data_IF_221413991227
#
_entry.id   IF_221413991227
#
_cell.length_a   1.000
_cell.length_b   1.000
_cell.length_c   1.000
_cell.angle_alpha   90.00
_cell.angle_beta   90.00
_cell.angle_gamma   90.00
#
_symmetry.space_group_name_H-M   'P 1'
#
loop_
_entity.id
_entity.type
_entity.pdbx_description
1 polymer ?
#
# COMPACT_ATOMS: atom_id res chain seq x y z
N UNK A 1 10.13 -7.82 -30.13
CA UNK A 1 10.73 -8.56 -29.24
C UNK A 1 10.35 -10.41 -29.18
N UNK A 2 10.92 -11.03 -29.87
CA UNK A 2 10.74 -13.06 -30.29
C UNK A 2 10.80 -13.25 -28.51
N UNK A 3 9.69 -13.98 -28.57
CA UNK A 3 9.30 -14.72 -27.48
C UNK A 3 9.91 -16.01 -26.86
N UNK A 4 11.47 -15.89 -26.20
CA UNK A 4 12.30 -16.90 -26.26
C UNK A 4 11.61 -18.09 -25.30
N UNK A 5 11.24 -19.31 -26.50
CA UNK A 5 10.77 -20.53 -25.78
C UNK A 5 11.82 -21.16 -25.24
N UNK A 6 11.69 -21.36 -24.12
CA UNK A 6 12.24 -21.94 -23.35
C UNK A 6 12.89 -23.62 -23.43
N UNK A 7 11.66 -24.19 -24.10
CA UNK A 7 11.72 -25.60 -24.49
C UNK A 7 11.46 -26.13 -26.31
N UNK A 8 11.86 -26.63 -26.71
CA UNK A 8 12.34 -26.94 -28.13
C UNK A 8 11.85 -28.47 -28.19
N UNK A 9 10.87 -28.91 -28.87
CA UNK A 9 10.43 -30.68 -28.74
C UNK A 9 11.24 -31.00 -29.95
N UNK A 10 12.19 -32.20 -30.50
CA UNK A 10 12.71 -31.86 -31.93
C UNK A 10 11.34 -32.39 -32.64
N UNK A 11 11.26 -31.74 -34.02
CA UNK A 11 10.04 -32.88 -34.94
C UNK A 11 11.23 -33.89 -35.65
N UNK A 12 10.54 -35.20 -35.45
CA UNK A 12 11.23 -36.39 -36.34
C UNK A 12 10.73 -36.47 -37.62
N UNK A 13 11.74 -36.87 -38.31
CA UNK A 13 11.87 -36.80 -39.72
C UNK A 13 10.85 -37.84 -40.56
N UNK A 14 10.43 -37.48 -41.66
CA UNK A 14 9.77 -38.75 -41.96
C UNK A 14 10.21 -39.93 -43.02
N UNK A 15 11.56 -39.55 -43.19
CA UNK A 15 12.20 -40.62 -44.04
C UNK A 15 13.56 -41.36 -43.58
N UNK A 16 13.16 -41.60 -42.34
CA UNK A 16 13.60 -42.85 -41.15
C UNK A 16 13.53 -43.90 -41.76
N UNK A 17 14.51 -44.82 -41.26
CA UNK A 17 14.04 -45.97 -40.83
C UNK A 17 13.67 -46.64 -40.36
N UNK A 18 12.98 -47.62 -40.53
CA UNK A 18 11.94 -48.15 -39.37
C UNK A 18 12.49 -48.22 -37.52
N UNK A 19 13.82 -48.69 -37.81
CA UNK A 19 13.80 -49.03 -36.37
C UNK A 19 14.85 -47.45 -35.58
N UNK A 20 15.64 -46.40 -36.59
CA UNK A 20 15.59 -45.46 -35.96
C UNK A 20 14.41 -44.39 -36.21
N UNK A 21 13.45 -44.49 -36.87
CA UNK A 21 12.28 -43.75 -35.80
C UNK A 21 11.71 -44.25 -35.03
N UNK A 22 11.32 -45.64 -34.84
CA UNK A 22 11.33 -45.93 -33.23
C UNK A 22 12.03 -45.38 -32.32
N UNK A 23 13.38 -44.95 -32.77
CA UNK A 23 14.06 -44.97 -31.50
C UNK A 23 14.22 -43.48 -31.37
N UNK A 24 13.99 -42.82 -32.43
CA UNK A 24 13.59 -41.12 -32.43
C UNK A 24 12.41 -40.80 -31.28
N UNK A 25 11.34 -41.68 -31.97
CA UNK A 25 9.82 -41.41 -31.43
C UNK A 25 10.28 -41.45 -29.74
N UNK A 26 10.93 -42.64 -29.35
CA UNK A 26 11.03 -42.84 -27.77
C UNK A 26 11.59 -42.04 -27.08
N UNK A 27 13.41 -41.42 -27.81
CA UNK A 27 14.05 -40.42 -27.54
C UNK A 27 12.64 -39.24 -27.43
N UNK A 28 12.13 -38.58 -28.23
CA UNK A 28 11.40 -37.60 -28.01
C UNK A 28 10.07 -37.40 -27.09
N UNK A 29 9.31 -38.51 -26.80
CA UNK A 29 8.52 -38.80 -25.55
C UNK A 29 9.10 -38.41 -24.24
N UNK A 30 9.98 -39.22 -24.17
CA UNK A 30 11.14 -39.04 -23.01
C UNK A 30 11.37 -37.78 -22.39
N UNK A 31 11.53 -36.80 -23.65
CA UNK A 31 11.83 -35.53 -23.75
C UNK A 31 10.38 -34.49 -23.29
N UNK A 32 10.01 -35.11 -23.86
CA UNK A 32 8.56 -34.73 -23.64
C UNK A 32 7.83 -34.69 -22.12
N UNK A 33 7.82 -35.46 -21.48
CA UNK A 33 7.75 -35.67 -20.14
C UNK A 33 8.58 -35.21 -19.29
N UNK A 34 9.90 -35.63 -19.47
CA UNK A 34 10.48 -34.68 -18.73
C UNK A 34 10.50 -32.70 -18.59
N UNK A 35 10.13 -32.17 -20.19
CA UNK A 35 9.75 -30.73 -19.83
C UNK A 35 7.85 -30.87 -19.65
N UNK A 36 7.58 -31.54 -19.67
CA UNK A 36 6.42 -31.59 -18.99
C UNK A 36 6.33 -31.62 -17.38
N UNK A 37 6.98 -32.38 -17.26
CA UNK A 37 7.43 -32.61 -15.54
C UNK A 37 7.67 -31.42 -15.18
N UNK A 38 8.93 -30.07 -15.77
CA UNK A 38 9.61 -29.13 -15.40
C UNK A 38 8.40 -28.33 -15.38
N UNK A 39 7.59 -28.04 -16.34
CA UNK A 39 6.75 -27.00 -16.38
C UNK A 39 6.00 -27.17 -15.59
N UNK A 40 5.38 -28.31 -14.98
CA UNK A 40 4.34 -28.00 -13.72
C UNK A 40 4.84 -28.36 -12.74
N UNK A 41 6.39 -28.59 -12.70
CA UNK A 41 7.06 -28.08 -11.51
C UNK A 41 7.22 -26.60 -11.35
N UNK A 42 7.60 -25.96 -12.15
CA UNK A 42 8.09 -24.60 -11.69
C UNK A 42 6.17 -24.09 -12.26
N UNK A 43 5.31 -24.36 -12.50
CA UNK A 43 3.76 -23.64 -11.98
C UNK A 43 3.72 -24.29 -10.16
N UNK A 44 3.87 -25.29 -10.03
CA UNK A 44 3.51 -25.73 -8.51
C UNK A 44 4.48 -24.66 -7.67
N UNK A 45 5.63 -24.82 -7.78
CA UNK A 45 6.22 -23.68 -7.06
C UNK A 45 5.91 -22.27 -6.89
N UNK A 46 5.24 -21.85 -8.63
CA UNK A 46 5.09 -20.31 -8.34
C UNK A 46 3.63 -20.36 -7.31
N UNK A 47 3.00 -20.94 -7.68
CA UNK A 47 1.67 -21.18 -7.38
C UNK A 47 1.57 -21.32 -5.53
N UNK A 48 2.57 -22.00 -5.11
CA UNK A 48 3.19 -22.33 -3.61
C UNK A 48 3.53 -20.67 -2.94
N UNK A 49 4.46 -20.38 -3.94
CA UNK A 49 4.83 -18.95 -3.49
C UNK A 49 3.57 -17.97 -3.32
N UNK A 50 2.21 -18.15 -4.62
CA UNK A 50 1.27 -17.15 -4.33
C UNK A 50 0.88 -17.75 -3.07
N UNK A 51 0.54 -18.61 -2.89
CA UNK A 51 -0.43 -19.45 -1.92
C UNK A 51 0.28 -18.72 -0.36
N UNK A 52 2.00 -18.80 -0.46
CA UNK A 52 2.20 -18.39 1.15
C UNK A 52 2.40 -16.63 1.25
N UNK A 53 2.15 -16.12 0.05
CA UNK A 53 1.55 -14.28 0.18
C UNK A 53 0.22 -14.21 0.39
N UNK A 54 -0.60 -15.00 0.10
CA UNK A 54 -1.80 -14.78 0.12
C UNK A 54 -2.05 -15.35 1.99
N UNK A 55 -1.59 -16.36 2.42
CA UNK A 55 -1.81 -16.44 3.63
C UNK A 55 -1.10 -15.72 4.49
N UNK A 56 0.05 -14.61 4.12
CA UNK A 56 0.81 -13.81 5.16
C UNK A 56 -0.19 -12.49 5.02
N UNK A 57 -1.14 -12.33 4.20
CA UNK A 57 -2.03 -10.99 3.54
C UNK A 57 -3.18 -11.09 4.59
N UNK A 58 -3.62 -12.71 4.71
CA UNK A 58 -4.41 -13.21 5.40
C UNK A 58 -4.52 -13.29 7.06
N UNK A 59 -3.65 -13.52 7.26
CA UNK A 59 -3.07 -13.35 8.46
C UNK A 59 -2.61 -11.83 9.02
N UNK A 60 -2.44 -10.56 8.29
CA UNK A 60 -2.52 -9.31 8.73
C UNK A 60 -3.82 -9.12 8.64
N UNK A 61 -4.80 -9.54 7.86
CA UNK A 61 -6.15 -9.27 8.29
C UNK A 61 -7.21 -9.73 9.46
N UNK A 62 -6.36 -10.82 9.30
CA UNK A 62 -7.02 -11.43 11.15
C UNK A 62 -6.64 -10.42 12.25
N UNK A 63 -5.25 -10.67 12.06
CA UNK A 63 -4.98 -9.30 13.34
C UNK A 63 -5.18 -7.87 13.02
N UNK A 64 -5.29 -7.26 12.25
CA UNK A 64 -6.63 -5.82 12.02
C UNK A 64 -7.37 -5.83 12.42
N UNK A 65 -8.23 -7.33 11.80
CA UNK A 65 -10.09 -7.28 12.32
C UNK A 65 -9.91 -7.51 13.74
N UNK A 66 -8.97 -8.33 14.80
CA UNK A 66 -8.84 -8.55 15.67
C UNK A 66 -8.62 -7.48 16.56
N UNK A 67 -7.80 -6.46 16.40
CA UNK A 67 -7.50 -4.90 16.84
C UNK A 67 -8.71 -4.38 16.49
N UNK A 68 -9.61 -4.06 15.10
CA UNK A 68 -11.15 -3.37 15.26
C UNK A 68 -11.45 -3.68 16.29
N UNK A 69 -11.79 -4.97 16.27
CA UNK A 69 -12.94 -5.47 17.33
C UNK A 69 -12.90 -5.30 18.22
N UNK A 70 -11.45 -4.98 19.14
CA UNK A 70 -10.88 -4.70 20.61
C UNK A 70 -11.45 -3.30 20.81
N UNK A 71 -11.41 -2.57 20.06
CA UNK A 71 -11.72 -0.99 19.20
C UNK A 71 -13.19 -0.45 19.48
N UNK A 72 -13.65 -1.29 18.67
CA UNK A 72 -15.44 -0.99 18.36
C UNK A 72 -16.31 -1.51 19.59
N UNK A 73 -15.87 -2.30 20.47
CA UNK A 73 -16.95 -2.21 22.00
C UNK A 73 -16.36 -1.67 22.79
N UNK A 74 -14.82 -1.07 22.99
CA UNK A 74 -14.36 -0.17 24.24
C UNK A 74 -14.52 1.25 24.02
N UNK A 75 -15.29 0.95 25.06
CA UNK A 75 -15.97 2.78 26.35
C UNK A 75 -14.67 3.55 26.37
N UNK A 76 -13.22 3.39 26.58
CA UNK A 76 -11.91 3.99 26.50
C UNK A 76 -11.81 5.31 25.74
N UNK A 77 -11.67 6.37 26.38
CA UNK A 77 -11.51 7.41 25.38
C UNK A 77 -9.97 7.14 24.69
N UNK A 78 -9.82 7.87 23.41
CA UNK A 78 -9.19 7.72 22.54
C UNK A 78 -8.22 9.01 22.15
N UNK A 79 -7.01 9.06 22.76
CA UNK A 79 -6.18 9.99 22.60
C UNK A 79 -5.56 10.21 20.83
N UNK A 80 -6.09 11.00 19.88
CA UNK A 80 -5.23 10.71 18.75
C UNK A 80 -3.94 11.33 18.47
N UNK A 81 -3.01 11.18 18.12
CA UNK A 81 -2.00 12.15 18.06
C UNK A 81 -0.94 12.32 16.19
N UNK A 82 -1.65 13.13 15.98
CA UNK A 82 -1.39 13.61 14.79
C UNK A 82 0.15 13.93 14.81
N UNK A 83 1.19 13.16 13.55
CA UNK A 83 2.62 13.54 13.23
C UNK A 83 2.25 15.35 12.67
N UNK A 84 3.25 16.14 13.08
CA UNK A 84 3.27 17.24 12.58
C UNK A 84 3.19 17.64 11.16
N UNK A 85 2.44 18.51 10.49
CA UNK A 85 1.55 18.63 9.22
C UNK A 85 3.06 18.90 8.41
N UNK A 86 4.33 18.94 8.71
CA UNK A 86 5.36 20.12 8.31
C UNK A 86 6.74 19.51 8.78
N UNK A 87 8.13 18.78 8.14
CA UNK A 87 9.10 18.75 9.35
C UNK A 87 9.60 20.47 9.72
N UNK A 88 9.34 20.21 10.86
CA UNK A 88 9.89 21.47 11.99
C UNK A 88 11.74 21.32 12.22
N UNK A 89 12.37 22.37 12.11
CA UNK A 89 13.83 22.10 12.39
C UNK A 89 13.73 21.46 13.89
N UNK A 90 14.62 20.85 14.70
CA UNK A 90 15.19 20.41 15.92
C UNK A 90 15.05 21.25 17.06
N UNK A 91 15.64 22.31 16.29
CA UNK A 91 16.41 23.79 16.79
C UNK A 91 15.14 24.31 16.68
N UNK A 92 14.23 24.70 18.03
CA UNK A 92 13.17 26.10 17.86
C UNK A 92 14.00 27.29 17.77
N UNK A 93 13.82 27.80 16.65
CA UNK A 93 14.25 29.35 16.22
C UNK A 93 13.95 30.31 17.36
N UNK A 94 14.26 31.13 17.71
CA UNK A 94 13.00 32.06 18.87
C UNK A 94 12.46 32.98 17.47
N UNK A 95 11.21 32.91 17.30
CA UNK A 95 10.21 33.58 16.64
C UNK A 95 11.10 34.80 16.54
N UNK A 96 11.66 35.69 15.04
CA UNK A 96 11.75 37.08 14.98
C UNK A 96 10.91 37.24 14.37
N UNK A 97 10.26 38.45 14.58
CA UNK A 97 9.03 39.17 14.15
C UNK A 97 9.45 39.90 13.17
N UNK A 98 8.97 39.47 11.32
CA UNK A 98 9.35 40.49 10.76
C UNK A 98 9.21 42.22 10.72
N UNK A 99 8.79 42.35 12.06
CA UNK A 99 8.26 43.66 12.60
C UNK A 99 9.05 44.56 14.13
N UNK A 100 9.75 43.75 14.07
CA UNK A 100 10.89 44.41 14.96
C UNK A 100 11.34 45.84 14.17
N UNK A 101 10.64 46.88 14.92
CA UNK A 101 11.03 48.26 14.72
C UNK A 101 12.19 48.69 15.16
N UNK A 102 13.28 49.50 14.63
CA UNK A 102 14.44 49.53 15.47
C UNK A 102 13.31 51.24 16.27
N UNK A 103 13.90 51.37 17.29
CA UNK A 103 13.08 52.16 18.40
C UNK A 103 13.44 53.55 18.05
N UNK A 104 14.44 53.81 17.54
CA UNK A 104 14.73 55.36 17.33
C UNK A 104 14.06 56.41 16.07
N UNK A 105 12.91 56.07 15.92
CA UNK A 105 12.53 56.92 14.73
C UNK A 105 10.29 56.82 14.83
N UNK A 106 10.06 57.99 15.42
CA UNK A 106 8.86 58.18 16.06
C UNK A 106 8.04 57.74 14.85
N UNK A 107 7.96 57.71 13.44
CA UNK A 107 7.71 57.64 12.35
C UNK A 107 6.72 56.23 11.78
N UNK A 108 7.41 55.69 12.97
CA UNK A 108 7.83 53.78 12.41
C UNK A 108 6.76 53.37 13.58
N UNK A 109 5.94 53.74 13.79
CA UNK A 109 4.68 53.14 14.91
C UNK A 109 3.81 52.52 13.74
N UNK A 110 3.73 51.10 14.14
CA UNK A 110 2.87 50.15 13.59
C UNK A 110 1.09 50.72 13.92
N UNK A 111 0.55 50.98 13.07
CA UNK A 111 -0.57 51.28 13.05
C UNK A 111 -1.41 49.81 14.26
N UNK A 112 -1.84 50.67 15.76
CA UNK A 112 -2.89 49.69 16.18
C UNK A 112 -4.10 49.51 15.63
N UNK A 113 -4.24 48.29 15.52
CA UNK A 113 -4.86 47.26 15.04
C UNK A 113 -6.05 46.75 16.44
N UNK A 114 -7.08 47.70 16.18
CA UNK A 114 -8.37 47.51 17.04
C UNK A 114 -9.07 46.16 16.66
N UNK A 115 -8.82 44.91 16.74
CA UNK A 115 -9.36 43.88 16.98
C UNK A 115 -11.01 43.93 17.19
N UNK A 116 -11.78 44.70 16.26
CA UNK A 116 -13.06 44.13 16.65
C UNK A 116 -13.32 42.60 16.56
N UNK A 117 -13.79 42.01 17.72
CA UNK A 117 -14.36 40.76 17.71
C UNK A 117 -14.86 39.85 16.44
N UNK A 118 -14.21 39.05 15.58
CA UNK A 118 -14.76 38.45 14.94
C UNK A 118 -15.45 37.49 15.72
N UNK A 119 -16.51 37.68 16.26
CA UNK A 119 -17.07 36.84 16.37
C UNK A 119 -17.46 35.48 15.54
N UNK A 120 -16.59 34.25 15.94
CA UNK A 120 -16.90 32.96 15.49
C UNK A 120 -18.35 32.87 14.82
N UNK A 121 -19.48 32.54 14.02
CA UNK A 121 -20.39 32.28 14.03
C UNK A 121 -20.21 30.62 14.27
N UNK A 122 -21.56 30.36 14.99
CA UNK A 122 -21.67 29.35 15.94
C UNK A 122 -22.10 28.08 14.51
N UNK A 123 -21.39 27.82 13.65
CA UNK A 123 -21.82 26.37 12.93
C UNK A 123 -20.21 26.22 12.07
N UNK A 124 -19.57 25.22 12.60
CA UNK A 124 -19.54 23.76 11.58
C UNK A 124 -19.06 22.93 12.51
N UNK A 125 -18.79 23.47 13.81
CA UNK A 125 -17.93 22.15 14.42
C UNK A 125 -19.30 21.24 15.10
N UNK A 126 -20.29 20.67 14.50
CA UNK A 126 -20.90 19.70 15.30
C UNK A 126 -20.58 18.18 15.11
N UNK A 127 -20.44 17.66 16.30
CA UNK A 127 -19.55 16.21 16.68
C UNK A 127 -21.10 15.44 16.05
N UNK A 128 -20.86 14.85 14.89
CA UNK A 128 -22.03 13.81 14.19
C UNK A 128 -21.58 12.66 15.73
N UNK A 129 -22.29 12.66 16.42
CA UNK A 129 -22.41 11.30 17.83
C UNK A 129 -22.73 9.94 16.31
N UNK A 130 -22.12 9.30 16.03
CA UNK A 130 -21.84 7.61 15.27
C UNK A 130 -23.15 6.84 15.92
N UNK A 131 -24.49 7.55 17.03
CA UNK A 131 -25.15 6.44 17.42
C UNK A 131 -26.51 7.46 17.42
N UNK A 132 -26.37 8.40 16.85
CA UNK A 132 -27.82 9.14 16.24
C UNK A 132 -28.37 8.78 15.28
N UNK A 133 -29.92 7.80 15.64
CA UNK A 133 -30.11 7.09 14.74
C UNK A 133 -31.56 8.52 14.21
N UNK A 134 -31.03 9.28 13.40
CA UNK A 134 -31.54 10.21 12.21
C UNK A 134 -33.23 9.76 12.53
N UNK A 135 -33.60 10.61 13.12
CA UNK A 135 -35.18 10.67 13.16
C UNK A 135 -35.93 11.00 11.51
N UNK A 136 -35.98 9.97 11.07
CA UNK A 136 -36.69 9.45 9.56
C UNK A 136 -38.18 10.38 9.71
N UNK A 137 -38.13 11.32 9.15
CA UNK A 137 -39.78 12.05 8.45
C UNK A 137 -40.35 11.50 7.67
#
# INVERSE_FOLDING_TARGET
MSVTQPYTVPIIAGDLRRAELVKQCADTFDYLDAVSQDMFNRIAIRLNVYRAQLNKFDERIQHANAHIDRIKGSKRAIQVHSSARYPVEQKRTSYKSIFECDTENEENKPPVLHYNLFRLNETDDKFIDPNDKGSKS
#
